data_IF_449576526369
#
_entry.id   IF_449576526369
#
_cell.length_a   1.000
_cell.length_b   1.000
_cell.length_c   1.000
_cell.angle_alpha   90.00
_cell.angle_beta   90.00
_cell.angle_gamma   90.00
#
_symmetry.space_group_name_H-M   'P 1'
#
loop_
_entity.id
_entity.type
_entity.pdbx_description
1 polymer ?
#
# COMPACT_ATOMS: atom_id res chain seq x y z
N UNK A 1 -16.46 22.28 4.08
CA UNK A 1 -16.08 20.73 4.68
C UNK A 1 -16.31 19.61 3.72
N UNK A 2 -15.59 18.91 3.12
CA UNK A 2 -15.77 17.92 1.78
C UNK A 2 -16.72 17.18 2.83
N UNK A 3 -17.91 16.88 2.26
CA UNK A 3 -18.76 15.67 2.76
C UNK A 3 -18.92 14.37 1.86
N UNK A 4 -17.85 14.01 1.21
CA UNK A 4 -17.71 12.81 0.51
C UNK A 4 -17.56 11.75 1.85
N UNK A 5 -18.50 10.66 2.10
CA UNK A 5 -18.13 9.25 2.73
C UNK A 5 -16.62 9.02 3.29
N UNK A 6 -16.05 8.54 4.41
CA UNK A 6 -15.19 8.37 4.11
C UNK A 6 -14.80 6.59 4.49
N UNK A 7 -16.24 6.16 4.55
CA UNK A 7 -16.30 4.95 4.85
C UNK A 7 -17.08 4.21 4.06
N UNK A 8 -16.46 2.99 3.46
CA UNK A 8 -17.37 2.05 2.39
C UNK A 8 -17.56 0.84 3.05
N UNK A 9 -18.88 0.47 3.20
CA UNK A 9 -18.97 -0.84 3.83
C UNK A 9 -18.85 -2.03 2.61
N UNK A 10 -18.30 -3.06 2.82
CA UNK A 10 -17.33 -4.15 2.05
C UNK A 10 -18.62 -5.56 2.04
N UNK A 11 -19.60 -5.43 3.32
CA UNK A 11 -19.94 -6.92 3.83
C UNK A 11 -18.72 -7.60 4.85
N UNK A 12 -19.32 -8.37 5.42
CA UNK A 12 -18.92 -9.48 6.14
C UNK A 12 -18.10 -8.70 7.48
N UNK A 13 -18.56 -7.54 7.68
CA UNK A 13 -17.71 -7.00 8.88
C UNK A 13 -16.19 -6.12 8.42
N UNK A 14 -16.52 -5.95 7.10
CA UNK A 14 -15.44 -5.25 6.42
C UNK A 14 -15.51 -3.71 5.93
N UNK A 15 -14.63 -2.89 6.46
CA UNK A 15 -14.99 -1.35 5.80
C UNK A 15 -13.94 -0.89 5.21
N UNK A 16 -14.00 -0.91 4.23
CA UNK A 16 -13.05 0.38 3.59
C UNK A 16 -12.70 1.54 4.15
N UNK A 17 -11.87 2.28 4.60
CA UNK A 17 -11.65 4.03 5.29
C UNK A 17 -11.14 4.60 3.83
N UNK A 18 -11.38 5.76 3.27
CA UNK A 18 -10.19 6.68 3.01
C UNK A 18 -9.96 7.16 3.74
N UNK A 19 -8.14 7.09 4.12
CA UNK A 19 -7.42 8.08 4.74
C UNK A 19 -6.99 9.20 4.42
N UNK A 20 -7.44 9.89 3.11
CA UNK A 20 -7.17 11.07 3.05
C UNK A 20 -5.91 11.61 2.56
N UNK A 21 -4.53 10.63 2.34
CA UNK A 21 -3.45 10.88 1.65
C UNK A 21 -3.22 12.34 1.38
N UNK A 22 -2.75 13.47 2.55
CA UNK A 22 -2.50 15.10 2.16
C UNK A 22 -3.76 15.95 1.38
N UNK A 23 -5.05 14.99 1.79
CA UNK A 23 -6.42 15.68 1.82
C UNK A 23 -6.79 15.22 0.57
N UNK A 24 -6.03 14.44 -0.10
CA UNK A 24 -6.94 13.83 -1.39
C UNK A 24 -7.83 12.66 -1.40
N UNK A 25 -8.85 12.78 -1.91
CA UNK A 25 -10.24 11.73 -1.86
C UNK A 25 -9.54 10.51 -3.12
N UNK A 26 -9.71 9.43 -2.15
CA UNK A 26 -9.60 8.03 -2.67
C UNK A 26 -8.41 7.52 -3.61
N UNK A 27 -7.54 7.98 -2.79
CA UNK A 27 -5.79 7.48 -2.57
C UNK A 27 -5.19 6.91 -1.92
N UNK A 28 -5.90 6.24 -0.71
CA UNK A 28 -5.05 5.38 0.14
C UNK A 28 -6.05 5.42 0.66
N UNK A 29 -6.22 3.65 0.91
CA UNK A 29 -7.35 3.12 1.43
C UNK A 29 -7.21 1.93 2.81
N UNK A 30 -7.72 2.87 4.05
CA UNK A 30 -7.26 1.74 5.10
C UNK A 30 -8.62 1.00 5.03
N UNK A 31 -8.53 -0.40 5.98
CA UNK A 31 -9.53 -1.19 6.29
C UNK A 31 -10.13 -1.61 7.25
N UNK A 32 -10.69 -1.38 8.32
CA UNK A 32 -11.25 -1.82 9.49
C UNK A 32 -11.88 -3.52 9.42
N UNK A 33 -11.69 -4.33 9.79
CA UNK A 33 -12.26 -5.34 10.03
C UNK A 33 -12.90 -5.37 11.34
N UNK A 34 -14.21 -5.51 11.66
CA UNK A 34 -14.96 -5.69 12.96
C UNK A 34 -15.22 -6.76 13.06
N UNK A 35 -14.93 -7.22 14.34
CA UNK A 35 -15.14 -8.76 15.10
C UNK A 35 -14.70 -8.51 16.49
N UNK A 36 -15.06 -10.34 17.52
CA UNK A 36 -14.46 -9.62 18.80
C UNK A 36 -13.14 -8.91 19.03
N UNK A 37 -11.84 -8.76 18.21
CA UNK A 37 -10.96 -8.12 18.07
C UNK A 37 -10.73 -7.42 16.97
N UNK A 38 -11.53 -6.49 16.78
CA UNK A 38 -11.26 -5.32 15.88
C UNK A 38 -9.91 -5.38 15.63
N UNK A 39 -9.77 -5.06 14.22
CA UNK A 39 -8.27 -5.08 13.13
C UNK A 39 -8.48 -4.08 12.33
N UNK A 40 -7.80 -2.70 12.39
CA UNK A 40 -7.27 -1.86 11.50
C UNK A 40 -5.97 -2.63 10.66
N UNK A 41 -6.36 -2.32 9.08
CA UNK A 41 -5.04 -2.82 8.25
C UNK A 41 -4.99 -1.42 7.45
N UNK A 42 -3.37 -1.09 7.42
CA UNK A 42 -3.72 0.36 7.25
C UNK A 42 -3.94 1.60 7.57
N UNK A 43 -2.82 2.16 8.66
CA UNK A 43 -3.42 3.64 9.07
C UNK A 43 -3.32 4.87 7.99
N UNK A 44 -2.36 4.36 7.07
CA UNK A 44 -2.17 5.17 6.10
C UNK A 44 -0.90 6.17 6.55
N UNK A 45 -1.07 7.56 6.22
CA UNK A 45 -0.07 8.66 6.58
C UNK A 45 -0.08 8.95 8.18
N UNK A 46 1.03 10.16 8.26
CA UNK A 46 0.38 10.42 9.67
C UNK A 46 -1.01 11.57 9.58
N UNK A 47 -0.64 12.27 8.82
CA UNK A 47 -1.62 12.99 8.46
C UNK A 47 -2.98 12.32 7.91
N UNK A 48 -3.21 11.19 8.04
CA UNK A 48 -4.27 10.27 7.73
C UNK A 48 -4.79 9.75 9.42
N UNK A 49 -4.30 9.67 10.18
CA UNK A 49 -4.55 9.37 11.30
C UNK A 49 -5.52 10.10 12.00
N UNK A 50 -5.79 11.28 11.93
CA UNK A 50 -7.18 11.65 12.45
C UNK A 50 -8.08 11.59 12.25
N UNK A 51 -8.07 11.33 10.54
CA UNK A 51 -9.44 10.79 9.49
C UNK A 51 -9.67 9.64 9.86
N UNK A 52 -9.00 8.62 9.46
CA UNK A 52 -9.08 7.21 10.27
C UNK A 52 -9.95 7.03 11.74
N UNK A 53 -9.05 7.77 12.75
CA UNK A 53 -9.76 7.64 14.17
C UNK A 53 -11.51 8.09 14.25
N UNK A 54 -11.73 9.11 13.19
CA UNK A 54 -13.07 9.65 13.09
C UNK A 54 -13.81 8.23 12.61
N UNK A 55 -13.20 8.18 11.50
CA UNK A 55 -13.96 6.60 11.02
C UNK A 55 -14.38 5.80 12.52
N UNK A 56 -13.50 5.48 12.96
CA UNK A 56 -13.58 4.20 13.97
C UNK A 56 -14.45 4.16 15.00
N UNK A 57 -14.03 5.48 14.74
CA UNK A 57 -15.51 6.68 16.29
C UNK A 57 -16.53 6.03 15.41
N UNK A 58 -16.90 6.46 14.31
CA UNK A 58 -18.42 6.51 13.75
C UNK A 58 -18.85 4.84 13.09
N UNK A 59 -17.63 4.03 13.11
CA UNK A 59 -18.41 2.59 13.75
C UNK A 59 -18.29 2.04 14.74
N UNK A 60 -18.11 2.41 16.11
CA UNK A 60 -18.13 2.45 17.26
C UNK A 60 -16.93 2.01 17.90
N UNK A 61 -15.86 1.83 17.15
CA UNK A 61 -14.59 1.61 17.78
C UNK A 61 -13.84 2.65 18.57
N UNK A 62 -13.97 2.69 20.03
CA UNK A 62 -12.57 3.93 20.47
C UNK A 62 -11.89 3.09 21.15
N UNK A 63 -11.10 4.42 21.78
CA UNK A 63 -9.88 3.71 22.45
C UNK A 63 -9.24 2.70 23.21
N UNK A 64 -9.82 2.28 23.48
CA UNK A 64 -9.44 1.04 24.07
C UNK A 64 -10.64 -0.48 23.45
N UNK A 65 -10.97 -0.39 22.31
CA UNK A 65 -11.82 -1.31 21.36
C UNK A 65 -11.04 -2.17 20.37
N UNK A 66 -10.05 -1.21 19.85
CA UNK A 66 -9.00 -1.35 18.50
C UNK A 66 -7.98 -2.50 19.39
N UNK A 67 -8.08 -3.61 19.29
CA UNK A 67 -7.06 -4.77 18.97
C UNK A 67 -5.71 -5.01 18.49
N UNK A 68 -6.17 -4.69 16.97
CA UNK A 68 -4.76 -4.64 16.15
C UNK A 68 -4.50 -3.77 15.19
N UNK A 69 -3.36 -3.36 15.33
CA UNK A 69 -3.26 -2.58 14.07
C UNK A 69 -2.33 -3.11 12.89
N UNK A 70 -2.68 -3.30 11.48
CA UNK A 70 -1.22 -4.40 11.04
C UNK A 70 -1.20 -3.91 9.65
N UNK A 71 0.06 -3.17 9.45
CA UNK A 71 0.60 -2.77 7.81
C UNK A 71 1.65 -3.68 6.86
N UNK A 72 0.73 -3.98 5.89
CA UNK A 72 1.32 -4.77 4.72
C UNK A 72 2.90 -3.92 4.63
N UNK A 73 3.31 -2.98 5.12
CA UNK A 73 4.90 -2.63 4.50
C UNK A 73 5.21 -1.00 5.09
N UNK A 74 6.22 -0.63 5.20
CA UNK A 74 6.27 0.27 6.12
C UNK A 74 6.58 1.37 5.50
N UNK A 75 6.38 1.87 4.60
CA UNK A 75 6.25 2.79 3.12
C UNK A 75 5.20 3.91 3.72
N UNK A 76 5.70 5.59 3.82
CA UNK A 76 4.87 5.93 5.06
C UNK A 76 3.99 6.76 4.73
N UNK A 77 3.61 6.08 3.49
CA UNK A 77 1.69 6.31 2.94
C UNK A 77 0.89 5.49 3.29
N UNK A 78 1.38 4.56 4.06
CA UNK A 78 0.91 3.43 4.91
C UNK A 78 0.89 3.08 6.21
N UNK A 79 1.98 2.91 6.62
CA UNK A 79 2.78 2.82 7.90
C UNK A 79 2.98 4.42 8.77
N UNK A 80 2.99 5.53 7.82
CA UNK A 80 3.08 6.72 8.77
C UNK A 80 2.20 6.96 9.67
N UNK A 81 1.14 6.61 9.69
CA UNK A 81 0.29 6.77 10.80
C UNK A 81 0.16 6.16 12.09
N UNK A 82 1.08 4.85 11.92
CA UNK A 82 1.06 4.17 13.09
C UNK A 82 1.23 4.22 14.46
N UNK A 83 2.31 4.73 14.61
CA UNK A 83 2.83 5.86 15.80
C UNK A 83 1.44 6.72 16.63
N UNK A 84 0.66 7.41 15.75
CA UNK A 84 0.14 8.44 16.23
C UNK A 84 -1.57 7.44 16.58
N UNK A 85 -2.08 6.36 15.99
CA UNK A 85 -3.00 5.68 16.06
C UNK A 85 -2.73 4.76 17.23
N UNK A 86 -1.21 4.07 17.03
CA UNK A 86 -0.85 3.78 18.54
C UNK A 86 -1.30 4.36 19.87
N UNK A 87 -0.70 5.57 19.82
CA UNK A 87 -1.27 6.70 21.22
C UNK A 87 -2.75 6.94 21.17
N UNK A 88 -3.46 6.98 20.42
CA UNK A 88 -5.00 7.19 20.28
C UNK A 88 -5.90 5.83 20.61
N UNK A 89 -5.26 4.58 20.45
CA UNK A 89 -5.75 3.16 20.73
C UNK A 89 -4.41 2.49 21.54
N UNK A 90 -4.18 2.78 22.77
CA UNK A 90 -3.06 2.59 23.85
C UNK A 90 -3.10 0.60 23.86
N UNK A 91 -4.50 0.04 23.55
CA UNK A 91 -4.71 -1.22 24.02
C UNK A 91 -4.26 -2.24 22.55
N UNK A 92 -3.99 -1.61 21.80
CA UNK A 92 -3.75 -1.99 20.24
C UNK A 92 -2.23 -2.61 19.80
N UNK A 93 -1.87 -4.36 19.91
CA UNK A 93 -1.10 -3.98 18.93
C UNK A 93 -0.25 -3.64 17.83
N UNK A 94 0.17 -3.80 17.58
CA UNK A 94 1.08 -3.43 15.58
C UNK A 94 1.75 -4.58 15.27
N UNK A 95 1.12 -5.06 14.53
CA UNK A 95 1.93 -6.02 13.82
C UNK A 95 2.33 -5.70 12.63
N UNK A 96 3.39 -6.33 12.02
CA UNK A 96 4.53 -6.30 10.64
C UNK A 96 5.44 -6.66 10.65
N UNK A 97 5.67 -7.10 9.25
CA UNK A 97 6.65 -8.13 8.79
C UNK A 97 7.90 -7.38 9.72
N UNK A 98 9.11 -8.62 10.39
CA UNK A 98 10.26 -8.58 11.15
C UNK A 98 11.24 -7.53 10.45
N UNK A 99 11.31 -7.32 9.47
CA UNK A 99 12.23 -6.73 8.42
C UNK A 99 12.17 -5.05 9.39
N UNK A 100 10.64 -4.63 9.11
CA UNK A 100 10.05 -3.85 9.38
C UNK A 100 9.62 -3.35 10.71
N UNK A 101 10.02 -3.86 11.54
CA UNK A 101 9.67 -3.68 13.23
C UNK A 101 10.44 -2.66 14.03
N UNK A 102 11.56 -2.93 13.31
CA UNK A 102 12.69 -1.83 13.94
C UNK A 102 12.56 -0.52 13.83
N UNK A 103 12.10 0.19 12.61
CA UNK A 103 11.48 0.79 11.92
C UNK A 103 10.58 1.94 12.55
N UNK A 104 9.55 1.11 12.99
CA UNK A 104 8.42 1.84 13.34
C UNK A 104 8.63 1.82 15.20
N UNK A 105 9.80 1.10 16.30
CA UNK A 105 10.47 1.32 17.23
C UNK A 105 10.87 2.65 17.25
N UNK A 106 12.08 3.09 15.85
CA UNK A 106 13.02 4.01 16.04
C UNK A 106 12.96 4.28 14.27
N UNK A 107 12.16 5.22 14.19
CA UNK A 107 11.83 5.59 12.76
C UNK A 107 13.06 6.66 12.47
N UNK A 108 14.10 7.37 12.93
CA UNK A 108 15.02 8.47 12.31
C UNK A 108 15.67 7.86 11.30
N UNK A 109 16.49 6.44 11.16
CA UNK A 109 16.88 6.33 9.92
C UNK A 109 15.56 6.13 8.53
N UNK A 110 14.52 5.63 8.82
CA UNK A 110 13.38 6.31 7.45
C UNK A 110 13.29 7.29 7.09
N UNK A 111 12.85 8.18 8.33
CA UNK A 111 12.53 9.36 7.99
C UNK A 111 13.36 10.51 7.41
N UNK A 112 14.97 10.13 8.21
CA UNK A 112 16.02 10.74 7.34
C UNK A 112 16.20 10.52 5.37
N UNK A 113 15.90 9.15 5.65
CA UNK A 113 15.87 8.07 4.16
C UNK A 113 14.85 9.37 3.06
N UNK A 114 13.94 9.14 3.51
CA UNK A 114 12.54 9.92 3.25
C UNK A 114 12.67 11.57 2.74
N UNK A 115 13.37 11.89 3.96
CA UNK A 115 13.75 13.30 3.92
C UNK A 115 14.66 13.77 2.39
N UNK A 116 15.55 12.71 2.33
CA UNK A 116 16.33 12.66 1.34
C UNK A 116 15.83 12.74 -0.01
N UNK A 117 14.63 12.01 -0.08
CA UNK A 117 14.04 11.95 -1.30
C UNK A 117 13.36 12.87 -1.77
N UNK A 118 11.84 13.42 -0.40
CA UNK A 118 10.84 13.96 -0.95
C UNK A 118 11.24 15.48 -0.61
N UNK A 119 12.52 15.48 0.17
CA UNK A 119 12.43 17.32 0.20
C UNK A 119 11.55 18.58 1.15
N UNK A 120 11.11 18.98 1.09
CA UNK A 120 10.20 19.82 1.75
C UNK A 120 8.63 19.35 1.31
N UNK A 121 8.59 18.36 0.68
CA UNK A 121 6.83 17.86 0.20
C UNK A 121 6.70 16.47 0.96
N UNK A 122 7.84 15.79 2.17
CA UNK A 122 7.65 15.12 3.12
C UNK A 122 6.44 15.39 4.09
N UNK A 123 6.92 16.52 4.64
CA UNK A 123 5.83 16.90 5.76
C UNK A 123 4.63 17.06 5.65
N UNK A 124 4.32 17.67 4.07
CA UNK A 124 2.93 17.88 3.20
C UNK A 124 2.49 16.28 2.68
N UNK A 125 2.91 15.41 2.41
CA UNK A 125 2.48 13.98 1.64
C UNK A 125 2.29 13.47 2.44
N UNK A 126 3.31 13.20 3.66
CA UNK A 126 3.33 11.86 4.60
C UNK A 126 3.40 12.50 6.07
N UNK A 127 4.04 13.50 6.61
CA UNK A 127 4.13 14.25 8.15
C UNK A 127 5.24 12.98 8.32
N UNK A 128 5.63 13.37 9.64
CA UNK A 128 6.21 12.25 10.88
C UNK A 128 5.85 11.15 11.29
N UNK A 129 6.35 10.14 10.99
CA UNK A 129 6.69 8.52 11.49
C UNK A 129 6.48 8.63 13.38
N UNK A 130 6.03 8.88 13.88
CA UNK A 130 5.67 8.62 15.41
C UNK A 130 6.76 7.38 15.82
N UNK A 131 7.47 7.30 16.87
CA UNK A 131 7.59 6.00 17.35
C UNK A 131 6.79 5.66 17.86
N UNK A 132 6.79 3.79 17.67
CA UNK A 132 5.61 3.10 18.83
C UNK A 132 6.39 2.34 19.39
N UNK A 133 5.96 2.10 21.15
CA UNK A 133 6.13 1.84 21.98
C UNK A 133 6.79 0.13 21.26
N UNK A 134 8.37 -0.29 21.88
CA UNK A 134 8.47 -1.79 21.19
C UNK A 134 8.00 -3.06 21.78
N UNK A 135 7.70 -2.63 22.58
CA UNK A 135 6.41 -4.19 23.56
C UNK A 135 5.76 -4.27 22.69
N UNK A 136 4.47 -3.01 22.14
CA UNK A 136 3.50 -3.40 21.44
C UNK A 136 3.60 -3.88 19.52
N UNK A 137 4.74 -3.52 19.61
CA UNK A 137 5.54 -4.33 18.07
C UNK A 137 5.46 -6.16 17.81
N UNK A 138 4.56 -6.54 17.31
CA UNK A 138 4.39 -7.95 17.21
C UNK A 138 5.07 -8.54 16.04
N UNK A 139 5.99 -8.95 15.69
CA UNK A 139 6.53 -9.35 14.11
C UNK A 139 6.54 -10.17 13.59
N UNK A 140 5.89 -10.16 12.31
CA UNK A 140 5.37 -11.73 11.48
C UNK A 140 6.77 -12.38 11.05
N UNK A 141 6.65 -13.10 10.01
CA UNK A 141 8.31 -13.25 9.56
C UNK A 141 7.44 -13.94 8.18
N UNK A 142 7.76 -15.32 7.34
CA UNK A 142 7.28 -15.99 6.13
C UNK A 142 6.09 -16.02 6.08
N UNK A 143 5.10 -16.73 7.67
CA UNK A 143 3.67 -16.72 7.91
C UNK A 143 3.47 -16.16 8.93
N UNK A 144 2.08 -15.46 9.07
CA UNK A 144 1.68 -15.38 10.63
C UNK A 144 0.30 -15.54 10.81
N UNK A 145 -0.29 -15.39 12.00
CA UNK A 145 -1.85 -15.47 11.88
C UNK A 145 -2.01 -14.38 13.07
N UNK A 146 -3.19 -13.37 12.85
CA UNK A 146 -3.54 -12.06 14.04
C UNK A 146 -4.85 -12.85 14.26
N UNK A 147 -5.13 -13.10 15.80
CA UNK A 147 -6.61 -13.46 16.13
C UNK A 147 -7.36 -12.60 16.23
N UNK A 148 -8.87 -12.60 15.19
CA UNK A 148 -9.58 -11.46 15.21
C UNK A 148 -11.01 -12.35 16.29
N UNK A 149 -10.64 -12.74 17.29
CA UNK A 149 -11.70 -13.72 17.66
C UNK A 149 -12.88 -14.43 16.89
N UNK A 150 -13.73 -15.07 18.00
CA UNK A 150 -14.68 -15.69 17.11
C UNK A 150 -14.24 -17.08 15.94
N UNK A 151 -13.07 -17.17 16.13
CA UNK A 151 -12.65 -18.10 15.42
C UNK A 151 -12.25 -17.30 14.25
N UNK A 152 -12.33 -16.18 13.84
CA UNK A 152 -11.66 -15.14 12.35
C UNK A 152 -10.64 -15.07 12.64
N UNK A 153 -9.46 -15.39 11.52
CA UNK A 153 -8.29 -14.78 11.67
C UNK A 153 -7.64 -13.98 9.95
N UNK A 154 -6.41 -13.42 10.37
CA UNK A 154 -5.98 -12.59 9.77
C UNK A 154 -4.53 -13.25 9.39
N UNK A 155 -4.89 -14.13 8.55
CA UNK A 155 -3.36 -14.61 8.15
C UNK A 155 -2.53 -14.24 7.10
N UNK A 156 -1.28 -13.90 7.97
CA UNK A 156 -0.11 -12.87 7.31
C UNK A 156 0.84 -13.87 6.18
N UNK A 157 0.96 -13.51 4.73
CA UNK A 157 2.14 -14.40 4.46
C UNK A 157 3.34 -13.64 3.58
N UNK A 158 4.46 -13.66 4.14
CA UNK A 158 5.48 -12.67 3.23
C UNK A 158 5.72 -12.03 1.60
N UNK A 159 5.48 -12.04 1.02
CA UNK A 159 5.13 -11.24 -0.16
C UNK A 159 6.22 -10.07 -1.01
N UNK A 160 7.36 -10.16 -0.98
CA UNK A 160 8.69 -9.31 -1.18
C UNK A 160 8.83 -9.07 -2.66
N UNK A 161 9.10 -7.69 -2.95
CA UNK A 161 9.61 -7.51 -4.29
C UNK A 161 9.03 -5.63 -4.63
N UNK A 162 7.78 -5.99 -4.42
CA UNK A 162 7.26 -4.13 -3.87
C UNK A 162 8.68 -3.65 -3.00
N UNK A 163 8.62 -4.42 -1.61
CA UNK A 163 9.91 -3.78 -0.47
C UNK A 163 10.20 -5.34 0.11
N UNK A 164 11.17 -5.64 1.17
CA UNK A 164 11.64 -6.63 1.38
C UNK A 164 10.66 -6.94 2.71
N UNK A 165 10.25 -5.94 3.06
CA UNK A 165 9.21 -6.01 4.16
C UNK A 165 7.92 -6.33 3.79
N UNK A 166 7.44 -6.66 2.88
CA UNK A 166 6.03 -6.58 2.48
C UNK A 166 5.20 -7.79 2.77
N UNK A 167 3.47 -7.64 3.41
CA UNK A 167 3.40 -9.23 3.48
C UNK A 167 2.18 -9.39 2.67
N UNK A 168 1.22 -9.52 2.16
CA UNK A 168 0.14 -10.36 2.37
C UNK A 168 -1.12 -10.38 3.64
N UNK A 169 -2.24 -10.06 3.28
CA UNK A 169 -3.06 -10.70 4.57
C UNK A 169 -4.55 -11.46 3.89
N UNK A 170 -4.92 -12.62 4.46
CA UNK A 170 -6.19 -13.38 3.80
C UNK A 170 -6.86 -13.61 4.78
N UNK A 171 -8.21 -12.66 5.42
CA UNK A 171 -9.60 -12.93 6.37
C UNK A 171 -9.94 -14.33 5.91
N UNK A 172 -9.85 -15.26 6.81
CA UNK A 172 -10.28 -16.40 6.79
C UNK A 172 -11.67 -16.60 6.88
N UNK A 173 -12.26 -15.60 6.78
CA UNK A 173 -14.17 -15.21 6.82
C UNK A 173 -14.34 -14.94 5.19
N UNK A 174 -14.03 -14.18 4.89
CA UNK A 174 -14.43 -13.33 3.51
C UNK A 174 -13.67 -13.87 2.41
N UNK A 175 -12.77 -13.87 2.91
CA UNK A 175 -11.45 -14.94 1.93
C UNK A 175 -11.61 -13.10 1.20
N UNK A 176 -11.24 -12.01 1.79
CA UNK A 176 -10.47 -10.70 1.23
C UNK A 176 -9.14 -11.11 1.47
N UNK A 177 -8.23 -10.71 0.45
CA UNK A 177 -6.68 -9.95 0.29
C UNK A 177 -6.23 -9.00 0.59
N UNK A 178 -5.72 -8.70 1.34
CA UNK A 178 -4.97 -6.88 1.77
C UNK A 178 -3.76 -7.27 0.81
N UNK A 179 -4.14 -6.59 -0.14
CA UNK A 179 -2.42 -6.85 -1.32
C UNK A 179 -1.13 -5.91 -1.03
N UNK A 180 -1.95 -4.52 -0.52
CA UNK A 180 -0.83 -3.56 -0.26
C UNK A 180 -0.46 -3.13 -1.16
N UNK A 181 0.66 -2.80 -1.84
CA UNK A 181 1.56 -2.83 -3.36
C UNK A 181 1.68 -3.30 -4.10
N UNK A 182 2.09 -4.88 -3.37
CA UNK A 182 2.66 -5.94 -4.32
C UNK A 182 2.41 -6.28 -5.25
N UNK A 183 0.60 -5.73 -5.51
CA UNK A 183 -0.14 -6.01 -6.91
C UNK A 183 -0.47 -4.89 -7.57
N UNK A 184 0.37 -3.78 -6.92
CA UNK A 184 0.45 -1.96 -7.64
C UNK A 184 -0.68 -1.63 -7.34
N UNK A 185 -0.92 -0.52 -8.24
CA UNK A 185 -2.01 0.25 -7.94
C UNK A 185 -2.90 0.34 -8.34
N UNK A 186 -4.53 0.28 -8.40
CA UNK A 186 -5.78 -0.13 -9.06
C UNK A 186 -6.06 1.17 -9.84
N UNK A 187 -7.40 1.72 -10.45
CA UNK A 187 -7.68 2.43 -10.51
C UNK A 187 -8.81 2.54 -10.80
N UNK A 188 -10.08 3.00 -10.00
CA UNK A 188 -11.11 2.35 -9.81
C UNK A 188 -11.97 3.15 -11.28
N UNK A 189 -12.34 4.29 -11.77
CA UNK A 189 -12.58 5.08 -12.99
C UNK A 189 -12.42 4.41 -13.92
N UNK A 190 -11.45 3.73 -14.23
CA UNK A 190 -10.78 3.11 -15.28
C UNK A 190 -10.34 1.96 -15.54
N UNK A 191 -10.55 0.82 -13.96
CA UNK A 191 -10.00 -0.38 -14.00
C UNK A 191 -8.82 -0.79 -14.19
N UNK A 192 -7.48 0.23 -14.14
CA UNK A 192 -6.33 0.16 -14.77
C UNK A 192 -5.44 -0.24 -13.81
N UNK A 193 -4.21 -0.87 -13.45
CA UNK A 193 -3.42 -1.35 -12.74
C UNK A 193 -2.46 -0.90 -13.18
N UNK A 194 -1.41 -0.03 -12.17
CA UNK A 194 -0.06 0.57 -12.36
C UNK A 194 1.09 -0.06 -11.46
N UNK A 195 1.78 -0.52 -11.80
CA UNK A 195 2.99 -0.85 -11.52
C UNK A 195 3.60 -0.02 -10.04
N UNK A 196 3.81 -0.51 -8.94
CA UNK A 196 4.65 0.23 -7.64
C UNK A 196 5.85 -0.43 -7.46
N UNK A 197 6.62 0.58 -8.33
CA UNK A 197 8.45 -0.24 -8.11
C UNK A 197 8.87 0.98 -7.43
N UNK A 198 9.20 1.19 -6.45
CA UNK A 198 9.80 2.39 -5.76
C UNK A 198 10.86 1.75 -5.58
N UNK A 199 12.28 2.56 -5.75
CA UNK A 199 13.74 2.64 -5.34
C UNK A 199 13.30 2.01 -3.50
N UNK A 200 14.22 1.42 -2.94
CA UNK A 200 15.89 0.81 -3.44
C UNK A 200 15.72 -0.44 -3.60
N UNK A 201 14.07 -1.30 -3.03
CA UNK A 201 13.86 -2.50 -2.42
C UNK A 201 12.95 -3.26 -4.27
N UNK A 202 12.90 -2.60 -5.18
CA UNK A 202 12.17 -3.47 -6.22
C UNK A 202 13.14 -4.52 -6.83
N UNK A 203 12.26 -5.52 -6.80
CA UNK A 203 12.98 -6.80 -7.98
C UNK A 203 11.63 -7.62 -8.39
N UNK A 204 12.42 -7.61 -9.55
CA UNK A 204 10.65 -8.14 -10.48
C UNK A 204 10.23 -9.76 -10.58
N UNK A 205 11.53 -10.60 -10.18
CA UNK A 205 11.49 -12.01 -10.31
C UNK A 205 10.55 -12.09 -8.82
N UNK A 206 10.96 -11.25 -7.92
CA UNK A 206 10.82 -11.80 -6.62
C UNK A 206 8.89 -11.20 -6.38
N UNK A 207 8.96 -9.92 -7.11
CA UNK A 207 7.32 -9.42 -7.47
C UNK A 207 6.34 -10.21 -8.15
N UNK A 208 6.94 -11.04 -9.07
CA UNK A 208 6.07 -12.09 -9.89
C UNK A 208 5.73 -13.04 -9.11
N UNK A 209 6.69 -13.81 -8.07
CA UNK A 209 6.54 -15.07 -7.18
C UNK A 209 5.64 -14.52 -6.18
N UNK A 210 5.75 -13.51 -5.75
CA UNK A 210 4.53 -12.68 -4.91
C UNK A 210 3.25 -12.78 -5.34
N UNK A 211 3.13 -11.95 -6.79
CA UNK A 211 1.86 -12.21 -7.26
C UNK A 211 1.52 -14.04 -7.37
N UNK A 212 2.21 -14.54 -7.65
CA UNK A 212 1.34 -16.20 -7.74
C UNK A 212 0.98 -17.18 -6.61
N UNK A 213 2.22 -16.16 -5.60
CA UNK A 213 1.75 -17.11 -4.48
C UNK A 213 0.13 -16.10 -3.79
N UNK A 214 -0.08 -15.16 -4.43
CA UNK A 214 -1.72 -14.42 -3.97
C UNK A 214 -2.84 -15.34 -4.83
N UNK A 215 -2.14 -15.74 -6.24
CA UNK A 215 -3.37 -16.47 -6.91
C UNK A 215 -3.67 -17.65 -6.42
N UNK A 216 -2.52 -18.12 -5.50
CA UNK A 216 -2.19 -19.57 -5.24
C UNK A 216 -3.22 -19.66 -3.75
N UNK A 217 -3.37 -18.52 -2.96
CA UNK A 217 -4.03 -18.32 -1.88
C UNK A 217 -5.66 -18.48 -2.40
N UNK A 218 -6.33 -18.41 -2.85
CA UNK A 218 -7.00 -18.14 -4.24
C UNK A 218 -8.22 -17.27 -3.39
N UNK A 219 -8.10 -15.80 -3.27
CA UNK A 219 -8.89 -14.67 -2.70
C UNK A 219 -10.27 -14.51 -3.65
N UNK A 220 -10.88 -14.26 -2.63
CA UNK A 220 -12.35 -13.86 -3.47
C UNK A 220 -12.32 -12.45 -3.89
N UNK A 221 -11.99 -11.48 -3.34
CA UNK A 221 -11.67 -10.06 -3.58
C UNK A 221 -10.25 -9.59 -3.12
N UNK A 222 -9.53 -8.35 -3.95
CA UNK A 222 -8.03 -7.95 -3.54
C UNK A 222 -8.65 -6.51 -3.14
N UNK A 223 -8.00 -6.39 -2.03
CA UNK A 223 -8.20 -5.03 -1.32
C UNK A 223 -6.73 -4.42 -1.09
N UNK A 224 -6.86 -3.28 -2.00
CA UNK A 224 -5.62 -2.57 -2.91
C UNK A 224 -5.37 -1.33 -1.35
N UNK A 225 -4.19 -1.22 -1.49
CA UNK A 225 -3.63 -0.37 -0.05
C UNK A 225 -3.90 1.53 -1.11
N UNK A 226 -3.47 1.73 -2.22
CA UNK A 226 -3.81 2.36 -3.21
C UNK A 226 -5.13 2.58 -3.96
N UNK A 227 -6.25 2.23 -3.01
CA UNK A 227 -7.63 2.01 -3.42
C UNK A 227 -8.23 0.72 -4.36
N UNK A 228 -9.28 -0.05 -4.41
CA UNK A 228 -10.00 -0.73 -3.36
C UNK A 228 -10.33 -1.77 -3.44
N UNK A 229 -12.06 -2.26 -3.51
CA UNK A 229 -11.81 -4.04 -3.64
C UNK A 229 -11.98 -3.39 -5.39
N UNK A 230 -11.68 -5.40 -5.32
CA UNK A 230 -11.64 -5.51 -6.40
C UNK A 230 -11.75 -7.31 -6.63
N UNK A 231 -12.95 -7.65 -7.88
CA UNK A 231 -13.52 -9.18 -7.47
C UNK A 231 -12.91 -9.72 -8.88
N UNK A 232 -12.25 -9.08 -9.74
CA UNK A 232 -12.09 -9.93 -10.89
C UNK A 232 -10.47 -10.15 -10.62
N UNK A 233 -10.26 -11.12 -9.31
CA UNK A 233 -8.71 -11.27 -8.84
C UNK A 233 -8.01 -11.53 -9.78
N UNK A 234 -8.23 -12.88 -10.61
CA UNK A 234 -7.10 -13.97 -11.54
C UNK A 234 -7.31 -12.80 -12.69
N UNK A 235 -7.72 -11.70 -13.48
CA UNK A 235 -7.41 -10.70 -14.39
C UNK A 235 -6.54 -9.60 -13.73
N UNK A 236 -6.96 -9.38 -12.56
CA UNK A 236 -6.42 -8.13 -12.20
C UNK A 236 -4.82 -8.10 -11.34
N UNK A 237 -4.41 -9.95 -11.10
CA UNK A 237 -3.07 -10.53 -10.81
C UNK A 237 -2.46 -10.52 -12.33
N UNK A 238 -2.87 -10.88 -13.15
CA UNK A 238 -2.53 -11.38 -14.45
C UNK A 238 -1.99 -9.91 -14.65
N UNK A 239 -2.89 -8.82 -14.89
CA UNK A 239 -2.58 -7.49 -15.48
C UNK A 239 -1.39 -6.71 -14.65
N UNK A 240 -1.14 -7.20 -13.33
CA UNK A 240 -0.31 -6.08 -12.57
C UNK A 240 0.77 -6.91 -13.06
N UNK A 241 1.26 -8.56 -13.06
CA UNK A 241 2.25 -9.02 -13.29
C UNK A 241 2.67 -8.61 -15.27
N UNK A 242 1.72 -8.56 -16.25
CA UNK A 242 2.01 -7.97 -17.44
C UNK A 242 2.77 -6.55 -17.07
N UNK A 243 1.68 -5.48 -16.79
CA UNK A 243 2.30 -4.20 -16.05
C UNK A 243 3.95 -4.19 -15.53
N UNK A 244 3.96 -4.75 -15.00
CA UNK A 244 5.44 -5.55 -14.27
C UNK A 244 6.20 -5.31 -15.29
N UNK A 245 5.89 -6.40 -16.23
CA UNK A 245 6.97 -7.35 -17.41
C UNK A 245 7.00 -5.86 -18.09
N UNK A 246 6.11 -5.64 -18.65
CA UNK A 246 6.41 -3.91 -19.85
C UNK A 246 7.29 -3.00 -19.62
N UNK A 247 7.26 -2.52 -18.13
CA UNK A 247 7.59 -1.64 -17.63
C UNK A 247 8.73 -1.53 -17.33
N UNK A 248 9.47 -3.12 -17.00
CA UNK A 248 10.90 -3.62 -16.73
C UNK A 248 11.23 -3.77 -18.20
N UNK A 249 10.82 -4.08 -19.20
CA UNK A 249 11.53 -4.69 -20.21
C UNK A 249 11.79 -3.02 -20.98
N UNK A 250 10.74 -1.91 -20.96
CA UNK A 250 11.05 -0.69 -21.25
C UNK A 250 12.58 -0.09 -20.45
N UNK A 251 12.91 -0.27 -19.38
CA UNK A 251 13.47 0.04 -18.79
C UNK A 251 15.18 -0.84 -18.92
N UNK A 252 14.38 -1.58 -18.96
CA UNK A 252 15.71 -2.78 -19.59
C UNK A 252 16.06 -2.12 -21.34
N UNK A 253 15.42 -2.25 -21.79
CA UNK A 253 16.05 -1.56 -23.37
C UNK A 253 16.66 -0.06 -23.36
N UNK A 254 16.07 0.89 -22.41
CA UNK A 254 16.75 2.19 -22.51
C UNK A 254 18.33 1.70 -21.39
N UNK A 255 18.27 1.18 -20.38
CA UNK A 255 19.78 0.82 -19.68
C UNK A 255 20.92 -0.02 -20.93
N UNK A 256 19.92 -1.16 -21.72
CA UNK A 256 20.94 -1.45 -22.69
C UNK A 256 21.35 -0.96 -23.63
N UNK A 257 20.92 0.07 -23.73
CA UNK A 257 21.57 1.59 -24.27
C UNK A 257 22.24 2.86 -24.20
N UNK A 258 23.03 2.50 -22.73
CA UNK A 258 22.93 3.27 -22.05
C UNK A 258 22.73 5.31 -21.63
N UNK A 259 21.20 4.65 -22.06
CA UNK A 259 20.42 6.04 -22.11
C UNK A 259 20.12 6.52 -20.37
N UNK A 260 20.37 7.22 -19.84
CA UNK A 260 19.68 8.38 -18.48
C UNK A 260 18.05 7.54 -17.86
N UNK A 261 18.16 8.70 -16.71
CA UNK A 261 16.94 8.25 -16.97
C UNK A 261 15.57 9.21 -17.24
N UNK A 262 15.61 10.27 -17.78
CA UNK A 262 14.80 11.15 -18.51
C UNK A 262 14.60 10.13 -19.81
N UNK A 263 15.27 9.79 -20.67
CA UNK A 263 15.05 9.03 -21.55
C UNK A 263 14.54 7.49 -21.06
N UNK A 264 14.76 7.08 -20.35
CA UNK A 264 13.99 5.92 -20.00
C UNK A 264 12.55 6.24 -19.30
N UNK A 265 12.28 6.99 -18.60
CA UNK A 265 11.02 7.71 -18.17
C UNK A 265 10.06 7.82 -20.10
N UNK A 266 10.66 8.86 -20.62
CA UNK A 266 10.41 8.66 -21.78
C UNK A 266 9.75 7.67 -22.40
N UNK A 267 10.34 6.91 -22.50
CA UNK A 267 10.38 5.62 -23.14
C UNK A 267 9.35 4.58 -22.74
N UNK A 268 8.96 4.50 -21.22
CA UNK A 268 7.73 3.74 -20.58
C UNK A 268 6.62 4.97 -21.18
N UNK A 269 6.78 5.68 -20.78
CA UNK A 269 5.53 6.80 -20.85
C UNK A 269 4.72 6.64 -22.43
N UNK A 270 5.66 6.44 -23.17
CA UNK A 270 5.62 6.09 -25.07
C UNK A 270 5.04 4.35 -24.91
N UNK A 271 5.88 3.80 -24.15
CA UNK A 271 5.14 2.36 -24.20
C UNK A 271 3.85 2.38 -23.94
N UNK A 272 3.60 3.22 -22.40
CA UNK A 272 2.25 2.83 -21.50
C UNK A 272 0.86 3.52 -21.92
N UNK A 273 1.32 4.40 -23.29
CA UNK A 273 0.47 5.64 -23.58
C UNK A 273 -1.04 5.36 -23.63
N UNK A 274 -1.16 4.19 -24.40
CA UNK A 274 -2.82 3.56 -24.70
C UNK A 274 -3.23 2.96 -23.47
N UNK A 275 -1.93 1.96 -22.51
CA UNK A 275 -2.07 1.07 -21.71
C UNK A 275 -2.90 1.73 -20.92
N UNK A 276 -3.07 2.75 -20.32
CA UNK A 276 -3.99 3.16 -18.92
C UNK A 276 -4.72 4.32 -19.51
N UNK A 277 -6.26 4.23 -19.57
CA UNK A 277 -6.53 5.50 -20.01
C UNK A 277 -6.65 6.60 -18.94
N UNK A 278 -5.82 6.72 -17.94
CA UNK A 278 -5.22 7.88 -17.39
C UNK A 278 -4.05 8.54 -17.99
N UNK A 279 -3.78 8.39 -19.14
CA UNK A 279 -2.32 8.66 -19.89
C UNK A 279 -2.71 8.74 -21.45
N UNK A 280 -4.34 8.55 -21.91
CA UNK A 280 -4.67 9.21 -23.10
C UNK A 280 -4.51 10.63 -23.23
N UNK A 281 -4.83 10.85 -24.35
CA UNK A 281 -4.97 12.35 -24.90
C UNK A 281 -5.92 13.05 -24.25
N UNK A 282 -7.09 12.15 -24.10
CA UNK A 282 -8.55 12.46 -23.73
C UNK A 282 -8.71 12.56 -22.23
N UNK A 283 -7.30 12.00 -21.45
CA UNK A 283 -7.54 11.77 -20.25
C UNK A 283 -7.83 13.14 -19.05
N UNK A 284 -8.94 12.68 -18.18
CA UNK A 284 -9.21 13.73 -17.15
C UNK A 284 -7.79 14.55 -16.25
N UNK A 285 -7.76 15.72 -16.71
CA UNK A 285 -6.35 16.42 -16.66
C UNK A 285 -6.30 16.24 -14.62
N UNK A 286 -7.56 16.43 -14.26
CA UNK A 286 -7.03 16.27 -12.28
C UNK A 286 -6.80 14.85 -12.38
N UNK A 287 -7.66 13.59 -12.44
CA UNK A 287 -7.45 12.25 -12.46
C UNK A 287 -6.02 11.94 -12.52
N UNK A 288 -5.45 12.37 -14.21
CA UNK A 288 -4.16 12.31 -13.96
C UNK A 288 -3.39 12.88 -13.71
N UNK A 289 -3.05 13.91 -13.08
CA UNK A 289 -2.55 15.14 -11.53
C UNK A 289 -2.31 14.27 -10.44
N UNK A 290 -3.04 13.71 -10.24
CA UNK A 290 -3.55 12.94 -8.88
C UNK A 290 -3.07 11.92 -9.13
N UNK A 291 -3.13 10.79 -10.21
CA UNK A 291 -2.04 9.74 -9.95
C UNK A 291 -0.56 10.02 -10.29
N UNK A 292 0.01 10.49 -10.88
CA UNK A 292 1.66 11.13 -11.14
C UNK A 292 1.55 11.69 -9.79
N UNK A 293 1.24 12.29 -9.36
CA UNK A 293 1.80 12.78 -7.45
C UNK A 293 2.00 11.61 -6.63
N UNK A 294 1.52 9.91 -6.78
CA UNK A 294 1.61 9.29 -6.10
C UNK A 294 2.46 8.04 -6.71
N UNK A 295 2.12 7.75 -7.78
CA UNK A 295 3.12 7.00 -8.24
C UNK A 295 3.29 7.33 -9.76
N UNK A 296 4.63 8.45 -9.93
CA UNK A 296 5.18 9.11 -10.75
C UNK A 296 5.79 7.99 -11.39
N UNK A 297 5.73 8.06 -12.82
CA UNK A 297 6.11 7.53 -13.92
C UNK A 297 7.81 7.24 -13.78
N UNK A 298 8.33 8.43 -13.25
CA UNK A 298 9.95 8.93 -12.46
C UNK A 298 10.32 8.02 -11.67
N UNK A 299 9.59 7.85 -10.02
CA UNK A 299 9.52 7.18 -9.22
C UNK A 299 9.59 6.00 -9.41
N UNK A 300 9.05 5.43 -9.86
CA UNK A 300 9.05 3.64 -10.46
C UNK A 300 10.11 2.89 -11.26
N UNK A 301 10.37 4.01 -12.59
CA UNK A 301 11.39 4.00 -13.24
C UNK A 301 12.71 3.91 -12.47
N UNK A 302 13.33 5.39 -11.83
CA UNK A 302 13.88 5.18 -11.13
C UNK A 302 14.23 3.95 -10.30
N UNK A 303 13.27 3.20 -9.72
CA UNK A 303 13.48 1.82 -9.20
C UNK A 303 13.84 0.91 -9.59
N UNK A 304 13.14 0.49 -11.00
CA UNK A 304 13.57 -0.36 -11.82
C UNK A 304 14.90 -0.24 -11.88
N UNK A 305 15.57 0.97 -12.79
CA UNK A 305 16.72 1.19 -13.20
C UNK A 305 17.41 0.96 -11.52
N UNK A 306 17.71 1.28 -10.88
CA UNK A 306 18.51 0.98 -9.24
C UNK A 306 18.53 -0.94 -9.58
N UNK A 307 17.38 -1.46 -9.54
CA UNK A 307 16.96 -2.93 -9.73
C UNK A 307 18.07 -3.74 -10.56
N UNK A 308 18.02 -3.10 -11.65
CA UNK A 308 19.02 -3.40 -12.91
C UNK A 308 20.51 -3.27 -12.84
N UNK A 309 20.75 -2.29 -11.68
CA UNK A 309 22.12 -1.92 -11.70
C UNK A 309 22.87 -2.32 -10.43
N UNK A 310 22.16 -3.41 -9.76
CA UNK A 310 22.71 -4.89 -9.06
C UNK A 310 23.55 -6.00 -9.45
#
# INVERSE_FOLDING_TARGET
MDTTTTITPLGGDVYEIDTRMAGYSGITAGYLILSDRPCLVEPGTSGSAPVVQRALDELGVGPNDLATVVVTHIHLDHAGGVGDIARMYPQAEVVVHEKGARHLASPERLMRSARMVYGDRLDTLFGELKPTEAERIRAVEDTGVIDLGGGRRLESHYSPGHAKHHVGLIDSQTGDLYVGDAAGIYVPETKDVRPATPPPDFDLDTALDSLRKFQALGPQRLLFAHYGPVSDVTDTLERSAEELRIWVDAVRDAHGQGLDLDHAVAMVRDRTKERYAITRDDADPELAAKYEVLSSTESNVAGIMHSLSK
#
